data_IF_396451672228
#
_entry.id   IF_396451672228
#
_cell.length_a   1.000
_cell.length_b   1.000
_cell.length_c   1.000
_cell.angle_alpha   90.00
_cell.angle_beta   90.00
_cell.angle_gamma   90.00
#
_symmetry.space_group_name_H-M   'P 1'
#
loop_
_entity.id
_entity.type
_entity.pdbx_description
1 polymer ?
#
# COMPACT_ATOMS: atom_id res chain seq x y z
N UNK A 1 -21.46 25.06 -52.22
CA UNK A 1 -21.15 23.89 -51.86
C UNK A 1 -20.60 24.46 -50.14
N UNK A 2 -21.16 24.31 -48.86
CA UNK A 2 -20.31 24.56 -47.87
C UNK A 2 -20.13 23.48 -46.89
N UNK A 3 -19.06 23.19 -46.45
CA UNK A 3 -18.25 22.29 -45.92
C UNK A 3 -18.19 22.22 -44.57
N UNK A 4 -19.36 21.68 -44.00
CA UNK A 4 -20.22 21.63 -42.88
C UNK A 4 -18.16 21.07 -41.83
N UNK A 5 -17.15 22.15 -41.03
CA UNK A 5 -16.42 20.83 -40.34
C UNK A 5 -17.14 20.91 -38.67
N UNK A 6 -17.09 19.56 -38.85
CA UNK A 6 -17.69 19.10 -37.33
C UNK A 6 -16.52 18.59 -36.49
N UNK A 7 -16.72 19.79 -35.13
CA UNK A 7 -15.00 19.78 -34.43
C UNK A 7 -15.82 19.17 -33.20
N UNK A 8 -15.43 18.08 -32.90
CA UNK A 8 -15.73 17.20 -31.81
C UNK A 8 -14.86 17.62 -30.93
N UNK A 9 -15.03 18.66 -29.91
CA UNK A 9 -15.01 19.07 -28.27
C UNK A 9 -14.62 17.62 -27.90
N UNK A 10 -13.71 16.81 -27.82
CA UNK A 10 -12.92 15.85 -26.40
C UNK A 10 -13.18 16.99 -24.75
N UNK A 11 -14.75 16.92 -24.43
CA UNK A 11 -14.44 16.99 -23.13
C UNK A 11 -13.69 16.28 -22.23
N UNK A 12 -12.11 16.77 -21.63
CA UNK A 12 -11.52 15.88 -20.62
C UNK A 12 -12.25 16.14 -19.42
N UNK A 13 -13.15 14.42 -19.24
CA UNK A 13 -13.85 14.34 -18.11
C UNK A 13 -12.67 14.20 -17.21
N UNK A 14 -12.37 15.05 -16.31
CA UNK A 14 -11.42 14.78 -15.01
C UNK A 14 -12.54 14.10 -13.89
N UNK A 15 -13.02 12.67 -14.21
CA UNK A 15 -13.60 12.27 -13.34
C UNK A 15 -12.51 11.62 -12.52
N UNK A 16 -12.56 12.63 -11.07
CA UNK A 16 -11.91 11.93 -9.74
C UNK A 16 -12.52 10.47 -9.51
N UNK A 17 -11.93 9.32 -9.68
CA UNK A 17 -12.35 8.23 -9.51
C UNK A 17 -12.32 8.55 -8.13
N UNK A 18 -13.89 7.75 -7.46
CA UNK A 18 -14.16 8.00 -5.57
C UNK A 18 -13.15 7.40 -5.39
N UNK A 19 -12.26 7.31 -4.92
CA UNK A 19 -11.24 6.20 -4.38
C UNK A 19 -11.62 4.56 -3.37
N UNK A 20 -11.21 3.72 -3.24
CA UNK A 20 -11.09 2.53 -3.03
C UNK A 20 -10.35 2.26 -2.03
N UNK A 21 -10.55 1.55 -0.76
CA UNK A 21 -9.81 1.72 0.73
C UNK A 21 -9.82 0.78 0.90
N UNK A 22 -8.92 -0.24 1.81
CA UNK A 22 -8.96 -0.67 2.72
C UNK A 22 -8.12 -0.12 3.84
N UNK A 23 -9.21 -0.47 5.07
CA UNK A 23 -9.01 0.40 5.93
C UNK A 23 -9.05 -1.16 7.45
N UNK A 24 -8.90 -2.15 6.92
CA UNK A 24 -9.03 -3.43 8.50
C UNK A 24 -10.32 -3.01 8.98
N UNK A 25 -11.14 -2.26 9.10
CA UNK A 25 -11.92 -1.89 10.37
C UNK A 25 -13.09 -3.02 10.62
N UNK A 26 -13.27 -3.42 9.57
CA UNK A 26 -14.42 -5.09 9.58
C UNK A 26 -13.54 -5.91 10.32
N UNK A 27 -12.14 -5.99 10.18
CA UNK A 27 -11.88 -7.49 10.99
C UNK A 27 -11.08 -7.24 12.18
N UNK A 28 -11.58 -8.72 12.75
CA UNK A 28 -11.14 -9.03 14.05
C UNK A 28 -10.23 -8.37 14.73
N UNK A 29 -9.97 -7.84 15.78
CA UNK A 29 -8.42 -7.39 16.57
C UNK A 29 -8.32 -8.71 16.99
N UNK A 30 -6.50 -8.79 16.96
CA UNK A 30 -5.79 -9.93 17.02
C UNK A 30 -5.61 -11.11 16.09
N UNK A 31 -6.44 -10.99 14.90
CA UNK A 31 -6.36 -11.66 13.80
C UNK A 31 -5.11 -11.71 13.11
N UNK A 32 -4.74 -12.59 13.10
CA UNK A 32 -2.62 -13.10 12.39
C UNK A 32 -3.04 -13.43 11.13
N UNK A 33 -1.94 -13.25 10.48
CA UNK A 33 -1.43 -13.60 9.36
C UNK A 33 -0.07 -13.50 9.38
N UNK A 34 0.37 -14.88 7.89
CA UNK A 34 1.50 -15.06 7.80
C UNK A 34 1.72 -16.35 8.45
N UNK A 35 3.15 -16.53 8.82
CA UNK A 35 3.67 -18.19 9.07
C UNK A 35 3.04 -18.37 10.76
N UNK A 36 2.46 -17.27 11.31
CA UNK A 36 1.92 -18.26 12.66
C UNK A 36 0.67 -18.56 12.45
N UNK A 37 -0.29 -18.00 11.26
CA UNK A 37 -1.29 -18.74 11.09
C UNK A 37 -1.03 -20.02 9.88
N UNK A 38 -0.02 -20.57 9.94
CA UNK A 38 -0.28 -21.36 8.65
C UNK A 38 0.38 -21.40 7.30
N UNK A 39 0.10 -19.74 7.10
CA UNK A 39 -0.30 -19.28 5.63
C UNK A 39 1.37 -19.11 4.94
N UNK A 40 1.58 -19.65 3.88
CA UNK A 40 3.00 -19.22 3.18
C UNK A 40 3.31 -17.88 1.95
N UNK A 41 4.08 -17.47 1.69
CA UNK A 41 4.07 -16.74 0.85
C UNK A 41 3.31 -16.30 -0.42
N UNK A 42 2.58 -15.39 -0.46
CA UNK A 42 1.80 -15.30 -1.49
C UNK A 42 0.30 -15.43 -1.47
N UNK A 43 0.04 -15.91 -0.13
CA UNK A 43 -0.96 -16.57 0.14
C UNK A 43 -1.58 -15.36 0.54
N UNK A 44 -3.02 -15.59 0.16
CA UNK A 44 -4.45 -14.77 0.15
C UNK A 44 -4.62 -14.31 1.30
N UNK A 45 -5.00 -13.33 1.88
CA UNK A 45 -5.78 -12.96 3.28
C UNK A 45 -7.37 -12.68 3.56
N UNK A 46 -7.65 -11.62 2.60
CA UNK A 46 -9.07 -10.90 2.33
C UNK A 46 -8.82 -10.04 1.46
N UNK A 47 -10.27 -9.75 1.01
CA UNK A 47 -10.75 -8.66 0.07
C UNK A 47 -11.38 -7.71 0.77
N UNK A 48 -11.53 -6.46 0.16
CA UNK A 48 -11.54 -5.17 1.04
C UNK A 48 -12.19 -4.48 -0.35
N UNK A 49 -13.27 -3.77 -0.50
CA UNK A 49 -13.91 -2.91 -1.57
C UNK A 49 -13.29 -3.29 -2.86
N UNK A 50 -13.06 -4.47 -3.20
CA UNK A 50 -12.32 -5.17 -4.05
C UNK A 50 -10.91 -5.46 -4.86
N UNK A 51 -9.92 -4.76 -3.31
CA UNK A 51 -8.73 -4.77 -3.63
C UNK A 51 -7.99 -5.94 -2.65
N UNK A 52 -7.90 -6.88 -3.60
CA UNK A 52 -7.28 -8.23 -2.37
C UNK A 52 -5.94 -8.20 -1.81
N UNK A 53 -6.02 -8.66 -0.81
CA UNK A 53 -4.67 -8.49 0.65
C UNK A 53 -3.83 -9.76 0.00
N UNK A 54 -2.59 -9.82 0.23
CA UNK A 54 -1.93 -10.84 0.40
C UNK A 54 -0.52 -10.82 1.25
N UNK A 55 -0.19 -11.66 1.61
CA UNK A 55 0.50 -11.53 2.25
C UNK A 55 2.29 -12.46 1.71
N UNK A 56 3.31 -11.78 1.65
CA UNK A 56 4.06 -12.21 1.16
C UNK A 56 5.84 -12.00 2.16
N UNK A 57 7.33 -12.61 1.33
CA UNK A 57 8.53 -12.88 2.35
C UNK A 57 8.80 -10.61 2.47
N UNK A 58 9.17 -10.77 3.46
CA UNK A 58 9.93 -9.47 3.73
C UNK A 58 11.66 -9.88 3.52
N UNK A 59 12.21 -8.55 2.29
CA UNK A 59 13.64 -8.73 2.33
C UNK A 59 14.36 -7.64 2.92
N UNK A 60 15.54 -8.88 3.89
CA UNK A 60 16.03 -8.19 4.71
C UNK A 60 17.15 -7.50 4.29
N UNK A 61 18.00 -6.44 5.44
CA UNK A 61 18.77 -5.92 5.05
C UNK A 61 20.07 -6.55 6.67
N UNK A 62 21.18 -7.19 5.95
CA UNK A 62 21.83 -7.41 4.92
C UNK A 62 21.26 -8.71 4.52
N UNK A 63 20.69 -9.07 3.03
CA UNK A 63 20.67 -10.02 2.37
C UNK A 63 19.36 -10.66 2.60
N UNK A 64 18.78 -11.75 2.46
CA UNK A 64 18.08 -13.35 2.37
C UNK A 64 16.42 -12.50 3.19
N UNK A 65 15.31 -13.09 3.20
CA UNK A 65 13.89 -13.04 3.42
C UNK A 65 13.75 -13.51 4.55
N UNK A 66 12.68 -12.74 5.06
CA UNK A 66 11.93 -13.52 6.44
C UNK A 66 10.05 -13.54 6.07
N UNK A 67 9.47 -14.37 6.55
CA UNK A 67 7.89 -14.69 6.39
C UNK A 67 7.24 -14.44 7.96
N UNK A 68 7.51 -13.74 8.61
CA UNK A 68 6.79 -13.52 10.06
C UNK A 68 5.60 -13.83 10.41
N UNK A 69 4.88 -12.45 10.90
CA UNK A 69 3.57 -12.44 10.63
C UNK A 69 3.30 -10.70 10.64
N UNK A 70 1.88 -10.89 10.39
CA UNK A 70 1.02 -9.28 10.53
C UNK A 70 0.22 -9.64 11.06
N UNK A 71 -0.60 -9.13 11.65
CA UNK A 71 -1.71 -8.68 12.83
C UNK A 71 -2.44 -7.34 12.76
N UNK A 72 -3.80 -7.86 12.89
CA UNK A 72 -4.78 -6.54 12.75
C UNK A 72 -4.91 -6.30 14.42
N UNK A 73 -4.38 -5.16 14.45
CA UNK A 73 -4.42 -4.27 16.17
C UNK A 73 -5.49 -3.57 16.01
N UNK A 74 -5.56 -2.39 17.16
CA UNK A 74 -6.58 -1.29 17.50
C UNK A 74 -5.76 -0.13 17.10
N UNK A 75 -6.35 0.72 16.32
CA UNK A 75 -5.93 2.36 16.51
C UNK A 75 -5.53 2.98 17.69
N UNK A 76 -4.66 2.99 17.85
CA UNK A 76 -3.87 4.31 18.74
C UNK A 76 -4.20 5.79 18.73
N UNK A 77 -4.67 6.37 19.62
CA UNK A 77 -5.17 7.91 19.66
C UNK A 77 -3.85 8.68 19.05
N UNK A 78 -2.77 7.87 17.96
CA UNK A 78 -2.03 8.59 17.29
C UNK A 78 -1.87 8.10 15.81
N UNK A 79 -2.20 6.93 15.53
CA UNK A 79 -2.04 6.63 14.21
C UNK A 79 -3.42 5.73 14.20
N UNK A 80 -3.83 5.15 12.65
CA UNK A 80 -4.92 4.71 12.78
C UNK A 80 -6.09 4.85 12.60
N UNK A 81 -7.48 4.84 12.37
CA UNK A 81 -8.75 5.19 12.28
C UNK A 81 -9.44 4.44 13.60
N UNK A 82 -9.64 2.95 13.58
CA UNK A 82 -9.95 1.74 13.88
C UNK A 82 -9.83 0.91 14.46
N UNK A 83 -8.88 -0.15 13.61
CA UNK A 83 -8.14 -1.36 12.88
C UNK A 83 -7.16 -0.72 12.21
N UNK A 84 -5.92 -0.97 12.28
CA UNK A 84 -4.46 -1.06 11.69
C UNK A 84 -3.91 -2.49 11.55
N UNK A 85 -3.05 -2.50 10.35
CA UNK A 85 -2.56 -4.21 10.74
C UNK A 85 -0.82 -3.77 10.72
N UNK A 86 -0.45 -3.89 11.77
CA UNK A 86 1.00 -4.69 12.01
C UNK A 86 1.70 -5.38 11.54
N UNK A 87 2.71 -5.30 10.18
CA UNK A 87 3.82 -6.05 9.80
C UNK A 87 5.04 -6.09 10.79
N UNK A 88 5.53 -7.12 11.07
CA UNK A 88 6.82 -7.08 11.21
C UNK A 88 7.19 -8.76 10.54
N UNK A 89 8.33 -8.47 10.08
CA UNK A 89 9.52 -8.96 9.18
C UNK A 89 8.32 -9.84 8.27
N UNK A 90 7.55 -9.39 7.70
CA UNK A 90 6.92 -9.40 6.63
C UNK A 90 6.66 -8.10 5.63
N UNK A 91 5.01 -8.41 4.31
CA UNK A 91 5.04 -7.86 3.75
C UNK A 91 3.33 -8.19 3.40
N UNK A 92 2.75 -7.20 2.90
CA UNK A 92 1.17 -7.46 2.85
C UNK A 92 1.95 -7.27 1.04
N UNK A 93 0.95 -7.41 -0.04
CA UNK A 93 0.56 -7.04 -1.36
C UNK A 93 -1.01 -6.55 -1.57
N UNK A 94 -0.98 -5.60 -1.70
CA UNK A 94 -2.44 -4.57 -2.39
C UNK A 94 -3.10 -5.18 -3.73
N UNK A 95 -3.69 -6.02 -4.13
CA UNK A 95 -3.85 -6.22 -5.74
C UNK A 95 -4.96 -5.57 -6.01
N UNK A 96 -4.94 -4.05 -6.78
CA UNK A 96 -5.90 -3.91 -7.90
C UNK A 96 -6.30 -4.21 -9.41
N UNK A 97 -6.41 -5.49 -9.23
CA UNK A 97 -6.69 -6.53 -10.62
C UNK A 97 -8.39 -6.30 -10.96
N UNK A 98 -9.32 -5.53 -10.11
CA UNK A 98 -10.47 -5.34 -10.58
C UNK A 98 -10.65 -4.25 -11.61
N UNK A 99 -9.76 -3.35 -11.62
CA UNK A 99 -9.21 -2.38 -12.32
C UNK A 99 -8.50 -2.86 -13.45
N UNK A 100 -8.43 -3.20 -14.54
CA UNK A 100 -8.07 -3.91 -15.51
C UNK A 100 -6.31 -3.16 -16.14
N UNK A 101 -6.27 -1.93 -16.07
CA UNK A 101 -5.59 -0.74 -16.19
C UNK A 101 -4.98 -0.46 -14.92
N UNK A 102 -5.40 -1.06 -13.98
CA UNK A 102 -4.68 -0.03 -12.69
C UNK A 102 -5.12 0.96 -12.26
N UNK A 103 -4.76 1.26 -10.96
CA UNK A 103 -5.39 2.46 -10.58
C UNK A 103 -4.34 3.55 -10.54
N UNK A 104 -4.78 4.88 -10.69
CA UNK A 104 -3.43 6.19 -11.08
C UNK A 104 -3.43 6.17 -9.82
N UNK A 105 -3.72 6.58 -8.43
CA UNK A 105 -3.09 7.00 -7.24
C UNK A 105 -3.05 6.30 -6.80
N UNK A 106 -1.96 5.72 -5.52
CA UNK A 106 -2.46 5.16 -4.33
C UNK A 106 -2.03 5.83 -2.81
N UNK A 107 -2.77 6.17 -2.34
CA UNK A 107 -2.40 6.80 -0.69
C UNK A 107 -2.35 5.65 0.17
N UNK A 108 -1.52 5.84 1.34
CA UNK A 108 -1.38 4.49 2.68
C UNK A 108 -1.00 5.82 3.33
N UNK A 109 -1.51 5.51 4.61
CA UNK A 109 -0.90 5.81 6.46
C UNK A 109 0.33 4.84 6.69
N UNK A 110 0.98 5.42 7.09
CA UNK A 110 2.22 4.38 7.76
C UNK A 110 2.70 5.15 8.88
N UNK A 111 3.31 3.90 10.02
CA UNK A 111 3.89 4.20 11.46
C UNK A 111 5.21 3.85 11.27
N UNK A 112 5.90 3.66 11.05
CA UNK A 112 7.45 3.35 10.79
C UNK A 112 7.90 3.52 12.62
N UNK A 113 8.51 2.18 13.16
CA UNK A 113 9.19 2.22 14.57
C UNK A 113 10.51 1.23 14.43
N UNK A 114 10.25 0.31 13.22
CA UNK A 114 11.99 -0.87 12.85
C UNK A 114 12.44 0.34 12.51
N UNK A 115 13.66 -0.82 11.81
CA UNK A 115 15.11 0.62 11.08
C UNK A 115 14.48 -0.10 9.27
N UNK A 116 13.88 -1.13 8.96
CA UNK A 116 14.20 -1.16 7.36
C UNK A 116 12.41 -1.59 7.06
N UNK A 117 11.87 -0.93 5.83
CA UNK A 117 10.58 -0.97 5.16
C UNK A 117 11.46 -1.84 4.09
N UNK A 118 10.33 -2.56 3.15
CA UNK A 118 10.32 -3.09 1.91
C UNK A 118 9.07 -2.24 1.23
N UNK A 119 9.22 -1.53 0.02
CA UNK A 119 8.27 -0.95 -0.96
C UNK A 119 8.72 -1.80 -2.67
N UNK A 120 7.49 -1.85 -2.82
CA UNK A 120 7.82 -2.47 -4.24
C UNK A 120 6.60 -2.09 -5.10
N UNK A 121 6.63 -1.69 -6.16
CA UNK A 121 5.06 -1.30 -7.20
C UNK A 121 5.60 -2.00 -8.26
N UNK A 122 3.98 -2.57 -9.04
CA UNK A 122 4.00 -3.43 -9.87
C UNK A 122 5.03 -4.56 -10.16
N UNK A 123 5.70 -5.21 -8.98
CA UNK A 123 6.72 -6.33 -8.91
C UNK A 123 8.22 -5.53 -9.10
N UNK A 124 8.28 -4.28 -9.06
CA UNK A 124 9.81 -3.89 -9.41
C UNK A 124 10.75 -4.47 -8.22
N UNK A 125 11.94 -3.81 -8.48
CA UNK A 125 12.78 -4.29 -6.99
C UNK A 125 12.08 -3.76 -6.07
N UNK A 126 12.55 -4.11 -4.89
CA UNK A 126 11.90 -4.26 -3.70
C UNK A 126 13.14 -2.76 -3.42
N UNK A 127 12.30 -1.87 -2.80
CA UNK A 127 13.17 -0.55 -2.30
C UNK A 127 13.00 -0.85 -0.58
N UNK A 128 14.64 -1.23 -0.05
CA UNK A 128 14.78 -0.95 1.16
C UNK A 128 15.10 -0.03 2.21
N UNK A 129 14.54 0.70 2.79
CA UNK A 129 14.77 1.66 3.72
C UNK A 129 14.07 1.84 4.44
N UNK A 130 13.56 3.23 5.44
CA UNK A 130 12.95 4.32 5.43
C UNK A 130 12.26 4.85 4.79
N UNK A 131 10.36 4.51 5.33
CA UNK A 131 9.61 5.19 4.07
C UNK A 131 9.75 6.72 4.26
N UNK A 132 10.30 7.48 5.18
CA UNK A 132 10.56 8.71 5.15
C UNK A 132 11.45 9.46 4.32
N UNK A 133 12.40 8.54 3.56
CA UNK A 133 13.23 8.53 3.13
C UNK A 133 13.40 7.51 1.67
N UNK A 134 12.09 7.15 1.51
CA UNK A 134 11.53 6.58 -0.27
C UNK A 134 11.79 7.87 -1.12
N UNK A 135 12.84 7.13 -2.24
CA UNK A 135 13.58 8.01 -3.83
C UNK A 135 11.68 8.38 -4.13
N UNK A 136 11.94 9.95 -4.75
CA UNK A 136 10.89 10.49 -5.17
C UNK A 136 9.60 9.51 -6.59
N UNK A 137 10.88 8.97 -6.88
CA UNK A 137 10.26 7.69 -8.35
C UNK A 137 10.84 6.46 -7.50
N UNK A 138 9.86 5.50 -8.12
CA UNK A 138 10.50 3.92 -8.37
C UNK A 138 10.09 3.77 -9.91
N UNK A 139 11.05 3.38 -10.69
CA UNK A 139 10.39 3.03 -11.86
C UNK A 139 9.67 4.40 -12.80
N UNK A 140 8.60 4.24 -13.82
CA UNK A 140 7.85 5.34 -13.86
C UNK A 140 6.71 6.32 -12.62
N UNK A 141 6.60 5.29 -11.79
CA UNK A 141 5.90 5.73 -10.68
C UNK A 141 6.23 7.08 -9.49
N UNK A 142 5.77 8.17 -9.95
CA UNK A 142 5.95 9.07 -8.48
C UNK A 142 5.94 9.14 -7.36
N UNK A 143 6.57 9.05 -6.28
CA UNK A 143 6.60 8.97 -4.79
C UNK A 143 6.46 10.66 -4.13
N UNK A 144 5.44 10.47 -3.18
CA UNK A 144 5.74 11.85 -2.49
C UNK A 144 5.55 11.03 -0.79
N UNK A 145 6.89 11.64 0.02
CA UNK A 145 6.29 10.81 1.50
C UNK A 145 6.02 12.49 2.71
N UNK A 146 5.14 12.41 2.92
CA UNK A 146 4.54 13.21 4.16
C UNK A 146 4.38 12.78 5.22
N UNK A 147 5.40 13.18 5.98
CA UNK A 147 5.56 12.67 7.44
C UNK A 147 6.42 13.54 8.55
N UNK A 148 6.18 13.25 10.00
CA UNK A 148 6.04 14.04 11.19
C UNK A 148 6.89 13.05 12.14
N UNK A 149 7.99 13.61 13.05
CA UNK A 149 8.34 12.10 13.98
C UNK A 149 7.99 12.74 15.15
N UNK A 150 6.76 13.37 15.91
CA UNK A 150 6.80 13.92 16.74
C UNK A 150 6.04 12.85 17.99
N UNK A 151 5.66 11.76 17.20
CA UNK A 151 5.19 10.39 18.11
C UNK A 151 5.62 9.27 17.33
N UNK A 152 7.10 8.87 16.88
CA UNK A 152 7.42 7.87 15.86
C UNK A 152 7.05 8.42 14.48
N UNK A 153 8.14 7.98 13.79
CA UNK A 153 7.70 8.49 12.43
C UNK A 153 6.78 7.67 11.34
N UNK A 154 5.60 8.75 11.17
CA UNK A 154 4.24 8.47 10.88
C UNK A 154 3.51 9.67 9.67
N UNK A 155 2.95 9.14 8.79
CA UNK A 155 2.82 9.87 7.33
C UNK A 155 2.21 8.99 6.49
N UNK A 156 1.79 9.62 5.80
CA UNK A 156 1.49 9.12 4.31
C UNK A 156 1.96 9.20 3.13
N UNK A 157 2.29 8.28 2.60
CA UNK A 157 2.97 7.90 1.44
C UNK A 157 2.00 7.89 0.20
N UNK A 158 2.19 8.76 -1.04
CA UNK A 158 1.29 9.13 -2.16
C UNK A 158 1.56 8.23 -3.10
N UNK A 159 1.80 7.48 -4.29
CA UNK A 159 1.93 6.84 -5.52
C UNK A 159 1.08 7.07 -6.19
N UNK A 160 1.92 8.11 -7.44
CA UNK A 160 1.03 7.91 -9.21
C UNK A 160 1.57 8.32 -10.02
N UNK A 161 0.70 7.39 -10.91
CA UNK A 161 1.08 6.20 -11.75
C UNK A 161 0.26 5.12 -12.08
N UNK A 162 0.50 4.55 -12.99
CA UNK A 162 -0.27 3.14 -13.57
C UNK A 162 0.17 2.07 -12.23
N UNK A 163 -0.61 2.03 -11.50
CA UNK A 163 -0.89 0.83 -10.16
C UNK A 163 -1.78 -0.48 -10.10
N UNK A 164 -0.88 -1.48 -10.61
CA UNK A 164 -1.78 -2.79 -10.57
C UNK A 164 -1.34 -3.56 -9.15
N UNK A 165 -0.15 -2.95 -8.39
CA UNK A 165 0.16 -3.83 -7.22
C UNK A 165 1.02 -2.86 -6.34
N UNK A 166 0.59 -2.85 -5.22
CA UNK A 166 1.64 -2.62 -3.96
C UNK A 166 2.52 -3.20 -3.71
N UNK A 167 3.39 -3.69 -3.00
CA UNK A 167 3.67 -4.47 -1.75
C UNK A 167 4.56 -3.34 -0.88
N UNK A 168 4.18 -3.80 0.56
CA UNK A 168 4.68 -3.23 1.47
C UNK A 168 5.06 -3.94 2.74
N UNK A 169 6.00 -3.68 3.39
CA UNK A 169 6.61 -5.06 4.72
C UNK A 169 7.34 -3.75 5.43
N UNK A 170 7.89 -4.52 6.25
CA UNK A 170 8.52 -4.05 7.54
C UNK A 170 9.07 -4.77 8.58
N UNK A 171 9.52 -4.05 9.39
CA UNK A 171 9.99 -4.29 10.90
C UNK A 171 9.45 -3.73 11.64
N UNK A 172 8.38 -3.72 12.37
CA UNK A 172 7.58 -2.94 13.13
C UNK A 172 7.14 -1.87 12.48
N UNK A 173 6.18 -2.39 11.26
CA UNK A 173 5.31 -1.09 10.74
C UNK A 173 3.58 -1.46 10.80
N UNK A 174 3.27 -0.26 11.19
CA UNK A 174 1.86 0.01 10.95
C UNK A 174 1.58 0.50 9.60
N UNK A 175 0.56 -0.08 9.45
CA UNK A 175 -0.08 0.52 7.39
C UNK A 175 -1.99 0.55 7.80
N UNK A 176 -2.58 1.33 7.39
CA UNK A 176 -3.91 1.81 7.31
C UNK A 176 -3.84 2.45 6.08
N UNK A 177 -5.47 3.08 5.49
CA UNK A 177 -5.96 3.76 4.90
C UNK A 177 -5.08 3.43 3.27
N UNK A 178 -5.42 2.38 2.94
CA UNK A 178 -4.82 2.13 1.74
C UNK A 178 -5.79 2.09 0.62
N UNK A 179 -5.37 2.81 -0.06
CA UNK A 179 -6.73 3.93 -0.85
C UNK A 179 -6.32 3.61 -2.78
N UNK A 180 -7.10 3.34 -3.62
CA UNK A 180 -6.74 3.37 -4.91
C UNK A 180 -7.63 4.14 -5.98
N UNK A 181 -7.09 5.17 -6.79
CA UNK A 181 -7.93 5.81 -7.54
C UNK A 181 -7.56 5.73 -8.65
#
# INVERSE_FOLDING_TARGET
MQSILIIVLAALLNSSAIPVCVTMDHLMVGTKYGRSSGQRPSAFVFTENGIDVHVDRYAKTPGGYAFYQAQIESATPTFGTKNVINVNNISLIFNFHRWPSGVQKVTLDFLEKGEFQNLSINGSQVYKGSLTKVPSRIGSIRITSTWSSAKGNKGTLELTGQIKTLSIGGQELWIDNVCGS
#
